data_IF_983498169783
#
_entry.id   IF_983498169783
#
_cell.length_a   1.000
_cell.length_b   1.000
_cell.length_c   1.000
_cell.angle_alpha   90.00
_cell.angle_beta   90.00
_cell.angle_gamma   90.00
#
_symmetry.space_group_name_H-M   'P 1'
#
loop_
_entity.id
_entity.type
_entity.pdbx_description
1 polymer ?
#
# COMPACT_ATOMS: atom_id res chain seq x y z
N UNK A 1 29.46 -19.06 6.91
CA UNK A 1 27.89 -18.21 7.12
C UNK A 1 28.43 -17.41 7.90
N UNK A 2 28.17 -15.96 7.52
CA UNK A 2 28.10 -14.61 8.44
C UNK A 2 27.32 -14.97 9.41
N UNK A 3 27.36 -14.27 10.45
CA UNK A 3 26.74 -14.50 12.17
C UNK A 3 25.28 -13.18 11.55
N UNK A 4 24.29 -13.52 12.16
CA UNK A 4 22.90 -12.69 12.23
C UNK A 4 23.49 -12.19 13.58
N UNK A 5 23.68 -10.28 13.05
CA UNK A 5 23.76 -9.42 13.99
C UNK A 5 21.70 -9.43 14.99
N UNK A 6 21.60 -9.77 16.00
CA UNK A 6 20.65 -9.44 16.62
C UNK A 6 19.77 -8.58 16.21
N UNK A 7 20.31 -7.17 16.44
CA UNK A 7 19.04 -5.94 16.08
C UNK A 7 19.14 -6.24 14.64
N UNK A 8 19.75 -7.10 13.73
CA UNK A 8 18.51 -6.43 12.15
C UNK A 8 17.40 -7.83 12.38
N UNK A 9 17.66 -8.83 13.46
CA UNK A 9 16.44 -9.71 13.49
C UNK A 9 15.17 -8.93 13.78
N UNK A 10 15.68 -8.16 15.24
CA UNK A 10 14.54 -7.62 16.16
C UNK A 10 13.47 -6.87 14.53
N UNK A 11 14.15 -5.95 13.87
CA UNK A 11 13.61 -5.13 12.91
C UNK A 11 12.93 -5.98 11.98
N UNK A 12 13.43 -7.14 12.03
CA UNK A 12 13.02 -7.87 10.52
C UNK A 12 11.56 -8.62 11.42
N UNK A 13 11.60 -8.84 12.61
CA UNK A 13 10.25 -9.33 12.76
C UNK A 13 9.23 -7.89 12.93
N UNK A 14 9.66 -6.79 13.69
CA UNK A 14 8.97 -5.25 13.51
C UNK A 14 7.97 -5.33 12.54
N UNK A 15 8.75 -5.37 11.20
CA UNK A 15 8.31 -5.33 9.53
C UNK A 15 7.38 -6.44 9.49
N UNK A 16 7.69 -7.35 9.89
CA UNK A 16 6.51 -8.67 9.75
C UNK A 16 5.15 -8.36 10.06
N UNK A 17 5.18 -7.56 11.48
CA UNK A 17 4.37 -7.62 12.43
C UNK A 17 3.52 -6.48 11.68
N UNK A 18 4.35 -5.03 10.93
CA UNK A 18 3.60 -3.52 10.63
C UNK A 18 2.89 -4.60 8.84
N UNK A 19 3.69 -5.39 8.01
CA UNK A 19 3.26 -6.28 7.30
C UNK A 19 1.76 -6.90 7.11
N UNK A 20 1.69 -7.62 8.18
CA UNK A 20 0.20 -8.15 8.43
C UNK A 20 -1.11 -6.79 9.12
N UNK A 21 -0.66 -5.80 9.66
CA UNK A 21 -1.28 -4.73 10.19
C UNK A 21 -1.36 -4.20 8.86
N UNK A 22 -0.61 -4.24 7.92
CA UNK A 22 -0.82 -3.14 6.35
C UNK A 22 -2.07 -4.39 5.73
N UNK A 23 -1.97 -5.43 5.47
CA UNK A 23 -2.77 -6.50 5.29
C UNK A 23 -4.46 -6.54 5.96
N UNK A 24 -4.31 -6.27 7.11
CA UNK A 24 -5.34 -6.53 8.28
C UNK A 24 -6.13 -4.83 7.83
N UNK A 25 -5.49 -3.89 7.76
CA UNK A 25 -6.18 -2.90 7.39
C UNK A 25 -7.03 -2.13 6.56
N UNK A 26 -5.83 -2.73 4.93
CA UNK A 26 -6.45 -2.85 4.08
C UNK A 26 -7.80 -3.91 3.77
N UNK A 27 -7.70 -4.97 4.21
CA UNK A 27 -9.02 -5.60 4.28
C UNK A 27 -10.46 -5.10 4.94
N UNK A 28 -9.75 -4.17 6.53
CA UNK A 28 -10.48 -3.39 7.04
C UNK A 28 -11.51 -2.08 6.30
N UNK A 29 -10.48 -1.19 5.58
CA UNK A 29 -11.03 -0.22 4.50
C UNK A 29 -11.64 -0.85 3.76
N UNK A 30 -11.66 -1.85 2.97
CA UNK A 30 -12.34 -2.48 1.92
C UNK A 30 -13.76 -2.80 2.21
N UNK A 31 -13.74 -3.43 3.48
CA UNK A 31 -15.01 -3.25 4.10
C UNK A 31 -15.93 -2.68 4.36
N UNK A 32 -15.05 -1.47 4.87
CA UNK A 32 -16.08 -0.08 5.23
C UNK A 32 -16.01 0.78 3.88
N UNK A 33 -14.89 0.69 3.44
CA UNK A 33 -15.69 1.41 1.83
C UNK A 33 -16.48 0.98 0.81
N UNK A 34 -16.39 -0.26 0.45
CA UNK A 34 -17.25 -0.89 -0.28
C UNK A 34 -18.49 -1.26 0.38
N UNK A 35 -18.58 -1.96 1.32
CA UNK A 35 -19.68 -1.76 2.44
C UNK A 35 -20.35 -0.81 2.21
N UNK A 36 -19.91 0.51 2.98
CA UNK A 36 -21.07 1.51 3.04
C UNK A 36 -20.56 2.57 2.47
N UNK A 37 -19.39 3.27 3.07
CA UNK A 37 -18.95 4.18 1.99
C UNK A 37 -19.23 4.94 0.41
N UNK A 38 -18.74 3.53 -0.30
CA UNK A 38 -18.67 4.11 -1.58
C UNK A 38 -20.71 3.75 -2.20
N UNK A 39 -21.44 3.21 -1.36
CA UNK A 39 -22.52 3.65 -1.48
C UNK A 39 -23.94 4.16 -0.65
N UNK A 40 -23.15 4.91 0.39
CA UNK A 40 -23.44 6.59 0.90
C UNK A 40 -22.49 7.10 1.13
N UNK A 41 -22.08 7.87 -0.35
CA UNK A 41 -21.28 9.17 -0.38
C UNK A 41 -20.98 10.19 1.02
N UNK A 42 -22.33 10.20 1.10
CA UNK A 42 -22.68 11.25 2.45
C UNK A 42 -22.60 10.77 3.78
N UNK A 43 -22.32 9.91 3.73
CA UNK A 43 -21.73 9.08 5.23
C UNK A 43 -20.42 9.67 5.98
N UNK A 44 -20.45 11.03 6.40
CA UNK A 44 -19.32 11.36 6.60
C UNK A 44 -18.34 10.60 7.52
N UNK A 45 -18.92 10.04 8.56
CA UNK A 45 -18.21 9.09 9.53
C UNK A 45 -17.62 7.30 8.98
N UNK A 46 -18.28 7.06 7.94
CA UNK A 46 -17.76 5.79 7.47
C UNK A 46 -16.60 6.17 6.49
N UNK A 47 -17.01 7.41 5.54
CA UNK A 47 -15.73 8.03 4.48
C UNK A 47 -14.73 8.15 5.35
N UNK A 48 -14.71 9.07 6.92
CA UNK A 48 -13.90 9.35 7.88
C UNK A 48 -12.99 8.17 8.02
N UNK A 49 -13.57 7.58 8.81
CA UNK A 49 -13.05 6.07 9.32
C UNK A 49 -12.12 5.26 8.01
N UNK A 50 -12.90 5.22 6.74
CA UNK A 50 -12.22 4.63 5.10
C UNK A 50 -10.78 5.12 5.35
N UNK A 51 -10.52 6.65 5.51
CA UNK A 51 -9.10 7.15 5.02
C UNK A 51 -8.71 6.99 6.06
N UNK A 52 -8.82 7.02 7.56
CA UNK A 52 -7.95 6.21 8.77
C UNK A 52 -7.42 5.25 8.38
N UNK A 53 -7.83 4.21 7.89
CA UNK A 53 -7.55 2.74 7.97
C UNK A 53 -6.70 3.33 7.01
N UNK A 54 -6.73 3.65 6.09
CA UNK A 54 -5.47 4.06 4.90
C UNK A 54 -4.85 4.60 5.35
N UNK A 55 -4.78 5.68 6.29
CA UNK A 55 -3.65 6.24 6.96
C UNK A 55 -2.61 5.50 8.54
N UNK A 56 -3.32 4.36 8.83
CA UNK A 56 -2.83 3.52 9.35
C UNK A 56 -2.27 2.61 8.92
N UNK A 57 -2.85 2.17 7.90
CA UNK A 57 -2.17 1.09 7.26
C UNK A 57 -0.74 1.34 6.42
N UNK A 58 -0.85 2.69 5.64
CA UNK A 58 0.46 3.45 5.36
C UNK A 58 1.57 3.90 6.31
N UNK A 59 0.99 4.13 7.67
CA UNK A 59 2.19 4.47 8.45
C UNK A 59 2.84 2.75 8.76
N UNK A 60 2.28 2.04 9.21
CA UNK A 60 2.47 0.15 8.75
C UNK A 60 3.46 0.08 7.71
N UNK A 61 2.72 0.60 6.36
CA UNK A 61 3.76 0.29 5.08
C UNK A 61 5.14 1.08 5.15
N UNK A 62 5.37 1.95 5.65
CA UNK A 62 6.48 2.37 5.68
C UNK A 62 7.82 1.72 6.55
N UNK A 63 7.17 1.36 7.29
CA UNK A 63 8.04 0.21 8.01
C UNK A 63 8.41 -0.92 6.95
N UNK A 64 7.23 -1.39 6.99
CA UNK A 64 7.34 -3.17 6.37
C UNK A 64 8.49 -2.57 4.98
N UNK A 65 8.09 -1.38 4.07
CA UNK A 65 8.77 -1.38 2.53
C UNK A 65 10.33 -1.32 3.03
N UNK A 66 10.72 -0.97 3.68
CA UNK A 66 12.24 -0.95 4.19
C UNK A 66 12.91 -2.34 4.58
N UNK A 67 12.03 -3.10 5.24
CA UNK A 67 12.79 -4.77 5.26
C UNK A 67 12.54 -5.27 3.71
N UNK A 68 11.29 -5.61 3.54
CA UNK A 68 11.24 -5.87 2.41
C UNK A 68 11.97 -5.44 0.55
N UNK A 69 12.13 -4.10 0.46
CA UNK A 69 13.38 -3.79 0.05
C UNK A 69 14.26 -4.16 -0.19
N UNK A 70 15.22 -4.20 1.20
CA UNK A 70 16.36 -4.74 1.52
C UNK A 70 16.28 -6.43 1.40
N UNK A 71 15.52 -6.83 1.64
CA UNK A 71 15.27 -8.64 1.12
C UNK A 71 15.35 -8.93 0.01
N UNK A 72 14.50 -8.14 -0.89
CA UNK A 72 13.89 -8.62 -2.47
C UNK A 72 15.25 -8.03 -2.92
N UNK A 73 15.62 -6.36 -2.84
CA UNK A 73 15.74 -5.89 -3.90
C UNK A 73 16.96 -6.18 -4.43
N UNK A 74 18.34 -7.19 -3.55
CA UNK A 74 19.30 -6.95 -4.01
C UNK A 74 20.02 -5.85 -4.39
N UNK A 75 21.81 -5.32 -4.84
CA UNK A 75 22.40 -4.53 -4.74
C UNK A 75 22.34 -3.42 -5.74
N UNK A 76 21.03 -3.42 -6.47
CA UNK A 76 20.49 -2.38 -7.73
C UNK A 76 19.46 -1.70 -7.30
N UNK A 77 19.04 -2.33 -6.55
CA UNK A 77 17.12 -1.86 -5.75
C UNK A 77 17.86 -0.94 -4.61
N UNK A 78 18.89 -0.25 -4.30
CA UNK A 78 18.94 0.57 -3.24
C UNK A 78 18.03 1.46 -3.02
N UNK A 79 17.39 2.53 -3.97
CA UNK A 79 16.49 2.81 -4.36
C UNK A 79 15.19 2.46 -3.22
N UNK A 80 15.08 1.54 -3.67
CA UNK A 80 13.31 0.89 -3.16
C UNK A 80 12.43 1.29 -1.76
N UNK A 81 14.17 1.14 -0.64
CA UNK A 81 13.51 1.43 0.65
C UNK A 81 13.05 2.71 1.09
N UNK A 82 13.87 4.01 0.53
CA UNK A 82 13.55 5.35 0.56
C UNK A 82 12.15 5.46 -0.66
N UNK A 83 12.09 5.07 -1.73
CA UNK A 83 11.18 5.03 -2.30
C UNK A 83 9.80 4.31 -2.11
N UNK A 84 10.12 3.57 -1.15
CA UNK A 84 8.90 2.69 -0.41
C UNK A 84 8.77 3.65 0.90
N UNK A 85 8.93 4.03 1.79
CA UNK A 85 8.91 4.93 2.70
C UNK A 85 8.21 5.83 2.35
N UNK A 86 8.78 6.91 1.09
CA UNK A 86 7.99 7.95 0.56
C UNK A 86 6.45 7.79 0.02
N UNK A 87 6.56 6.97 -0.54
CA UNK A 87 5.15 6.47 -1.31
C UNK A 87 4.27 6.32 0.52
N UNK A 88 4.50 5.42 1.55
CA UNK A 88 3.69 4.85 2.63
C UNK A 88 3.44 6.62 3.08
N UNK A 89 4.28 7.06 3.19
CA UNK A 89 4.31 8.74 4.07
C UNK A 89 3.50 9.56 3.30
N UNK A 90 3.29 9.93 2.12
CA UNK A 90 2.82 10.42 1.26
C UNK A 90 1.13 9.84 1.63
N UNK A 91 0.95 8.42 1.28
CA UNK A 91 -0.61 8.12 1.34
C UNK A 91 -0.88 8.04 3.10
N UNK A 92 -0.03 7.77 4.05
CA UNK A 92 -0.12 8.87 5.35
C UNK A 92 -1.01 9.87 5.55
N UNK A 93 -0.28 11.06 5.11
CA UNK A 93 -0.64 12.09 4.62
C UNK A 93 -2.21 12.24 4.47
N UNK A 94 -2.16 11.80 3.07
CA UNK A 94 -3.35 11.50 2.29
C UNK A 94 -4.31 11.00 2.90
N UNK A 95 -4.43 9.71 3.79
CA UNK A 95 -5.78 9.08 4.79
C UNK A 95 -5.88 10.19 5.97
N UNK A 96 -4.44 11.31 6.11
CA UNK A 96 -5.12 11.94 7.73
C UNK A 96 -5.89 13.05 7.01
N UNK A 97 -5.35 13.80 5.94
CA UNK A 97 -5.85 15.02 5.28
C UNK A 97 -7.37 14.88 4.88
N UNK A 98 -8.23 13.13 4.72
CA UNK A 98 -8.81 13.19 3.79
C UNK A 98 -9.64 12.80 5.18
N UNK A 99 -9.69 11.98 6.17
CA UNK A 99 -10.32 11.79 7.28
C UNK A 99 -10.60 12.66 8.06
N UNK A 100 -9.79 13.85 8.42
CA UNK A 100 -10.26 15.09 8.68
C UNK A 100 -11.12 16.09 7.83
N UNK A 101 -11.32 16.10 6.55
CA UNK A 101 -11.96 16.39 5.64
C UNK A 101 -13.60 16.32 6.04
N UNK A 102 -13.62 14.64 5.53
CA UNK A 102 -14.80 13.79 5.72
C UNK A 102 -15.15 13.94 6.94
N UNK A 103 -15.07 14.08 8.35
CA UNK A 103 -15.25 14.80 9.58
C UNK A 103 -15.53 16.07 9.90
N UNK A 104 -15.08 16.59 9.30
CA UNK A 104 -15.56 17.89 9.38
C UNK A 104 -16.41 18.72 8.27
N UNK A 105 -16.44 18.14 7.37
CA UNK A 105 -17.45 17.99 6.39
C UNK A 105 -16.28 19.92 5.39
N UNK A 106 -15.51 20.32 6.01
CA UNK A 106 -15.01 20.82 5.18
C UNK A 106 -15.04 21.00 3.35
N UNK A 107 -15.74 21.68 2.69
CA UNK A 107 -15.49 21.85 0.93
C UNK A 107 -13.73 21.44 0.68
N UNK A 108 -13.85 20.29 0.05
CA UNK A 108 -12.46 19.98 -0.56
C UNK A 108 -12.61 21.35 -1.98
N UNK A 109 -11.22 22.05 -1.94
CA UNK A 109 -11.29 23.17 -2.86
C UNK A 109 -10.84 21.95 -3.70
N UNK A 110 -11.41 22.88 -5.52
CA UNK A 110 -11.29 21.76 -6.58
C UNK A 110 -10.15 21.05 -6.51
N UNK A 111 -10.26 19.46 -6.28
CA UNK A 111 -9.10 18.60 -6.62
C UNK A 111 -9.14 18.73 -7.58
N UNK A 112 -7.99 19.43 -8.37
CA UNK A 112 -7.61 18.87 -9.99
C UNK A 112 -7.29 16.84 -9.90
N UNK A 113 -7.64 17.02 -11.01
CA UNK A 113 -7.56 15.34 -11.69
C UNK A 113 -6.24 15.11 -11.35
N UNK A 114 -5.20 15.30 -11.29
CA UNK A 114 -3.89 15.48 -11.21
C UNK A 114 -3.64 15.49 -9.52
N UNK A 115 -4.53 15.62 -8.44
CA UNK A 115 -4.50 15.10 -7.08
C UNK A 115 -3.40 14.47 -6.87
N UNK A 116 -2.32 15.14 -6.11
CA UNK A 116 -0.74 14.29 -5.61
C UNK A 116 -1.08 13.45 -4.85
N UNK A 117 -2.36 13.34 -3.81
CA UNK A 117 -2.80 12.72 -2.78
C UNK A 117 -2.85 10.83 -3.82
N UNK A 118 -3.90 10.64 -4.63
CA UNK A 118 -4.22 10.27 -5.05
C UNK A 118 -3.17 8.78 -5.99
N UNK A 119 -2.15 10.08 -6.77
CA UNK A 119 -0.43 9.61 -7.35
C UNK A 119 0.20 8.88 -6.40
N UNK A 120 -0.17 9.46 -4.92
CA UNK A 120 1.35 8.79 -4.01
C UNK A 120 0.42 7.47 -3.83
N UNK A 121 -0.98 7.34 -3.33
CA UNK A 121 -1.55 5.85 -2.93
C UNK A 121 -1.13 4.56 -3.81
N UNK A 122 -1.60 5.03 -5.18
CA UNK A 122 -2.27 4.17 -6.14
C UNK A 122 -0.52 4.15 -7.53
N UNK A 123 -0.46 5.11 -7.53
CA UNK A 123 0.92 5.55 -8.66
C UNK A 123 2.13 5.07 -8.06
N UNK A 124 2.58 5.82 -7.64
CA UNK A 124 3.70 5.56 -6.40
C UNK A 124 4.03 4.13 -5.52
N UNK A 125 2.85 4.32 -4.95
CA UNK A 125 2.89 2.42 -4.66
C UNK A 125 3.04 1.62 -5.46
N UNK A 126 2.09 1.47 -6.78
CA UNK A 126 2.34 0.72 -8.50
C UNK A 126 3.60 0.52 -8.40
N UNK A 127 4.18 1.77 -8.85
CA UNK A 127 5.60 1.61 -9.15
C UNK A 127 6.61 1.15 -8.52
N UNK A 128 6.04 1.26 -6.92
CA UNK A 128 7.69 0.28 -5.82
C UNK A 128 7.10 -0.69 -5.90
N UNK A 129 6.18 -1.68 -5.72
CA UNK A 129 5.70 -2.81 -5.86
C UNK A 129 5.99 -3.45 -7.09
N UNK A 130 6.12 -3.15 -8.83
CA UNK A 130 6.36 -3.26 -9.79
C UNK A 130 7.88 -3.71 -9.64
N UNK A 131 8.28 -2.06 -9.25
CA UNK A 131 10.52 -2.01 -9.15
C UNK A 131 10.12 -3.62 -8.42
N UNK A 132 10.16 -3.49 -7.22
CA UNK A 132 10.22 -4.45 -6.34
C UNK A 132 9.91 -5.91 -6.62
N UNK A 133 9.05 -6.30 -7.40
CA UNK A 133 8.83 -7.38 -8.33
C UNK A 133 10.02 -8.20 -9.52
N UNK A 134 10.14 -6.33 -9.92
CA UNK A 134 11.19 -6.97 -10.99
C UNK A 134 12.51 -7.19 -10.59
N UNK A 135 12.91 -6.33 -9.58
CA UNK A 135 13.93 -6.53 -8.92
C UNK A 135 13.90 -8.20 -8.19
N UNK A 136 13.21 -8.62 -7.63
CA UNK A 136 12.95 -9.87 -7.07
C UNK A 136 13.17 -11.21 -7.84
N UNK A 137 12.64 -10.98 -8.92
CA UNK A 137 12.81 -11.79 -10.40
C UNK A 137 14.53 -11.98 -10.39
N UNK A 138 14.98 -10.71 -10.89
CA UNK A 138 16.92 -10.85 -10.73
C UNK A 138 17.50 -11.38 -9.48
N UNK A 139 17.26 -11.74 -8.21
CA UNK A 139 17.99 -12.35 -7.73
C UNK A 139 17.50 -13.30 -6.66
N UNK A 140 16.32 -14.05 -6.90
CA UNK A 140 16.13 -14.98 -5.95
C UNK A 140 15.98 -15.09 -4.86
N UNK A 141 16.31 -13.86 -4.23
CA UNK A 141 16.12 -13.85 -3.20
C UNK A 141 15.32 -13.98 -2.21
N UNK A 142 13.51 -13.72 -2.46
CA UNK A 142 12.34 -14.01 -2.47
C UNK A 142 11.43 -15.27 -2.82
N UNK A 143 10.92 -15.70 -2.22
CA UNK A 143 9.87 -16.82 -3.62
C UNK A 143 9.12 -16.11 -4.27
N UNK A 144 9.52 -16.74 -5.63
CA UNK A 144 8.58 -15.89 -6.91
C UNK A 144 7.16 -16.29 -7.43
N UNK A 145 6.40 -16.61 -5.83
CA UNK A 145 4.91 -15.99 -5.50
C UNK A 145 5.29 -14.41 -5.50
N UNK A 146 5.48 -13.87 -3.83
CA UNK A 146 6.06 -12.80 -3.55
C UNK A 146 6.17 -11.56 -4.86
N UNK A 147 7.21 -12.21 -5.55
CA UNK A 147 7.88 -11.83 -7.00
C UNK A 147 6.65 -11.78 -8.13
N UNK A 148 5.91 -12.65 -8.21
CA UNK A 148 4.44 -12.43 -8.92
C UNK A 148 3.41 -11.10 -8.46
N UNK A 149 3.02 -11.76 -7.22
CA UNK A 149 2.44 -10.91 -6.57
C UNK A 149 2.63 -8.99 -6.35
N UNK A 150 3.41 -8.52 -6.35
CA UNK A 150 4.22 -7.43 -6.57
C UNK A 150 4.11 -7.40 -7.82
N UNK A 151 4.42 -7.69 -9.11
CA UNK A 151 4.35 -7.02 -10.41
C UNK A 151 2.67 -7.04 -10.62
N UNK A 152 1.84 -8.08 -10.25
CA UNK A 152 0.80 -8.15 -10.68
C UNK A 152 -0.51 -6.81 -9.90
N UNK A 153 0.24 -7.19 -8.52
CA UNK A 153 -0.15 -5.33 -7.37
C UNK A 153 0.05 -4.45 -8.19
N UNK A 154 1.37 -4.14 -8.50
CA UNK A 154 2.16 -3.00 -9.19
C UNK A 154 1.54 -2.51 -10.42
N UNK A 155 0.85 -3.23 -10.91
CA UNK A 155 0.28 -3.09 -11.98
C UNK A 155 -0.99 -2.24 -11.99
N UNK A 156 -1.89 -3.26 -11.27
CA UNK A 156 -3.13 -3.36 -10.57
C UNK A 156 -3.39 -1.66 -9.96
N UNK A 157 -2.28 -1.42 -8.81
CA UNK A 157 -2.54 -0.26 -8.27
C UNK A 157 -1.60 0.92 -9.70
N UNK A 158 -1.40 0.70 -10.76
CA UNK A 158 -1.04 2.08 -11.66
C UNK A 158 -2.18 1.95 -12.44
N UNK A 159 -3.29 1.05 -12.78
CA UNK A 159 -4.15 1.18 -13.38
C UNK A 159 -5.11 1.82 -12.16
N UNK A 160 -5.34 1.11 -11.43
CA UNK A 160 -6.51 2.14 -10.53
C UNK A 160 -6.05 3.39 -10.35
N UNK A 161 -4.70 3.86 -10.48
CA UNK A 161 -4.75 5.26 -10.37
C UNK A 161 -5.52 6.20 -11.74
N UNK A 162 -4.99 5.75 -12.77
CA UNK A 162 -5.27 6.05 -14.15
C UNK A 162 -6.55 5.99 -14.70
N UNK A 163 -7.26 4.70 -13.65
CA UNK A 163 -9.03 4.73 -13.87
C UNK A 163 -9.42 5.97 -13.02
N UNK A 164 -8.90 6.13 -11.80
CA UNK A 164 -9.58 7.22 -11.23
C UNK A 164 -9.47 8.58 -11.62
N UNK A 165 -8.24 8.61 -11.84
CA UNK A 165 -7.92 10.34 -13.01
C UNK A 165 -8.97 10.22 -14.32
N UNK A 166 -9.69 9.20 -15.02
CA UNK A 166 -10.18 8.75 -15.93
C UNK A 166 -11.61 9.03 -15.46
N UNK A 167 -11.81 9.22 -13.98
CA UNK A 167 -13.25 9.39 -13.60
C UNK A 167 -14.06 7.71 -13.54
N UNK A 168 -13.51 6.82 -14.01
CA UNK A 168 -14.42 5.31 -14.41
C UNK A 168 -14.33 4.79 -12.93
N UNK A 169 -15.82 4.78 -12.41
CA UNK A 169 -16.47 4.40 -11.23
C UNK A 169 -16.50 2.91 -11.19
N UNK A 170 -16.65 2.10 -12.41
CA UNK A 170 -17.01 0.68 -12.31
C UNK A 170 -15.50 -0.11 -12.26
N UNK A 171 -14.54 0.57 -13.30
CA UNK A 171 -12.89 0.55 -13.16
C UNK A 171 -12.57 0.59 -11.33
N UNK A 172 -12.37 1.63 -11.16
CA UNK A 172 -11.98 2.00 -9.91
C UNK A 172 -12.39 1.12 -8.95
N UNK A 173 -13.79 0.49 -8.70
CA UNK A 173 -14.54 -0.42 -7.56
C UNK A 173 -13.88 -1.62 -8.56
N UNK A 174 -13.24 -2.13 -8.83
CA UNK A 174 -12.95 -3.32 -9.69
C UNK A 174 -11.52 -3.17 -8.97
N UNK A 175 -10.51 -2.31 -9.66
CA UNK A 175 -9.85 -2.88 -9.40
C UNK A 175 -8.85 -2.41 -7.90
N UNK A 176 -9.74 -1.16 -7.56
CA UNK A 176 -9.63 -1.04 -5.82
C UNK A 176 -9.96 -1.86 -4.79
N UNK A 177 -10.79 -3.25 -5.37
CA UNK A 177 -11.42 -3.92 -5.05
C UNK A 177 -10.61 -5.18 -4.55
N UNK A 178 -9.86 -5.31 -6.20
CA UNK A 178 -8.61 -6.33 -6.11
C UNK A 178 -7.55 -5.49 -5.02
N UNK A 179 -6.78 -4.28 -5.68
CA UNK A 179 -5.82 -4.45 -4.76
C UNK A 179 -6.14 -3.89 -3.32
N UNK A 180 -7.30 -3.55 -2.40
CA UNK A 180 -7.78 -3.73 -1.32
C UNK A 180 -8.22 -4.94 -0.71
N UNK A 181 -8.95 -5.79 -0.89
CA UNK A 181 -9.00 -7.12 -0.75
C UNK A 181 -8.36 -8.58 -0.89
N UNK A 182 -7.79 -8.40 -1.93
CA UNK A 182 -7.07 -9.84 -3.02
C UNK A 182 -5.23 -9.39 -2.82
N UNK A 183 -5.49 -8.41 -3.98
CA UNK A 183 -3.39 -8.31 -4.68
C UNK A 183 -2.92 -7.97 -3.06
N UNK A 184 -3.08 -6.40 -2.35
CA UNK A 184 -2.34 -6.03 -1.43
C UNK A 184 -2.65 -6.77 -0.39
N UNK A 185 -3.52 -7.41 0.02
CA UNK A 185 -3.15 -8.24 1.27
C UNK A 185 -2.94 -9.55 1.19
N UNK A 186 -2.82 -10.19 -0.17
CA UNK A 186 -1.71 -11.33 -0.30
C UNK A 186 -0.13 -11.17 -0.30
N UNK A 187 -0.16 -9.99 -0.79
CA UNK A 187 1.46 -9.40 -0.97
C UNK A 187 2.08 -8.92 0.29
N UNK A 188 0.75 -8.23 1.04
CA UNK A 188 1.75 -8.10 2.41
C UNK A 188 1.74 -9.31 3.73
N UNK A 189 0.62 -10.50 3.24
CA UNK A 189 0.72 -11.68 4.10
C UNK A 189 1.79 -12.22 3.73
N UNK A 190 2.41 -12.51 2.61
CA UNK A 190 3.30 -12.92 1.85
C UNK A 190 4.62 -12.18 2.63
N UNK A 191 4.52 -10.82 2.33
CA UNK A 191 5.97 -10.07 2.94
C UNK A 191 5.86 -10.50 4.61
N UNK A 192 4.96 -10.20 5.24
CA UNK A 192 5.06 -10.82 6.44
C UNK A 192 5.99 -12.45 6.98
N UNK A 193 5.35 -13.09 6.22
CA UNK A 193 5.90 -14.52 5.95
C UNK A 193 7.32 -14.56 5.82
N UNK A 194 7.56 -13.95 4.89
CA UNK A 194 8.84 -13.88 4.20
C UNK A 194 9.85 -13.51 5.26
N UNK A 195 9.43 -12.07 5.88
CA UNK A 195 9.91 -11.57 6.91
C UNK A 195 10.33 -12.14 8.43
N UNK A 196 9.49 -12.95 9.03
CA UNK A 196 9.14 -13.63 9.93
C UNK A 196 9.99 -14.89 10.07
N UNK A 197 11.17 -15.22 9.33
CA UNK A 197 11.85 -16.18 9.02
C UNK A 197 13.34 -16.05 9.01
#
# INVERSE_FOLDING_TARGET
>A
MPARVPAIDGFARRAALCAYLVAALAIAYAVVYLGVASRNPDDRSANALAYALIAAGAVAASVATVAVSARAGGSNASWLAPFGVGYALLSAAHGVYSAIQASTGLAAGDLSPTDPRGFATFGLAGVWMLGLGLSARGTRAVPSGLATLAVVGGVDLILLYFVTVAGSTPAILLTGGLASMILGPAFWIRSGMVLGR
#
